data_IF_138542101889
#
_entry.id   IF_138542101889
#
_cell.length_a   1.000
_cell.length_b   1.000
_cell.length_c   1.000
_cell.angle_alpha   90.00
_cell.angle_beta   90.00
_cell.angle_gamma   90.00
#
_symmetry.space_group_name_H-M   'P 1'
#
loop_
_entity.id
_entity.type
_entity.pdbx_description
1 polymer ?
#
# COMPACT_ATOMS: atom_id res chain seq x y z
N UNK A 1 -29.48 5.44 41.48
CA UNK A 1 -30.09 4.92 40.44
C UNK A 1 -29.89 5.99 39.20
N UNK A 2 -28.75 6.44 38.59
CA UNK A 2 -28.29 7.06 37.89
C UNK A 2 -27.22 6.99 36.53
N UNK A 3 -26.20 5.37 37.33
CA UNK A 3 -25.16 5.30 36.12
C UNK A 3 -25.18 4.32 35.39
N UNK A 4 -26.30 3.45 35.05
CA UNK A 4 -26.37 2.56 34.21
C UNK A 4 -26.49 3.40 32.71
N UNK A 5 -27.19 4.36 32.55
CA UNK A 5 -27.51 4.52 30.83
C UNK A 5 -26.56 4.71 30.02
N UNK A 6 -25.61 5.42 30.47
CA UNK A 6 -24.33 6.40 30.19
C UNK A 6 -22.93 5.23 29.16
N UNK A 7 -23.28 3.87 29.67
CA UNK A 7 -22.76 3.13 29.22
C UNK A 7 -23.01 2.46 27.58
N UNK A 8 -24.47 2.01 27.76
CA UNK A 8 -24.66 1.46 26.66
C UNK A 8 -24.97 1.87 25.20
N UNK A 9 -25.09 3.58 25.04
CA UNK A 9 -25.31 4.55 24.01
C UNK A 9 -23.59 4.37 23.63
N UNK A 10 -22.27 3.95 24.16
CA UNK A 10 -21.09 4.10 23.62
C UNK A 10 -20.63 2.61 22.51
N UNK A 11 -21.65 1.66 22.97
CA UNK A 11 -21.74 0.42 22.92
C UNK A 11 -22.21 -0.16 21.08
N UNK A 12 -23.27 0.35 20.93
CA UNK A 12 -24.47 0.88 19.76
C UNK A 12 -23.41 1.45 18.77
N UNK A 13 -22.89 2.16 18.72
CA UNK A 13 -22.16 3.28 18.00
C UNK A 13 -20.74 2.52 16.81
N UNK A 14 -20.54 1.36 17.77
CA UNK A 14 -19.33 0.82 17.03
C UNK A 14 -19.94 -0.58 15.94
N UNK A 15 -20.80 -1.06 15.84
CA UNK A 15 -21.43 -2.19 14.90
C UNK A 15 -21.23 -1.25 13.46
N UNK A 16 -21.36 -0.28 13.74
CA UNK A 16 -21.11 0.82 12.16
C UNK A 16 -20.51 1.57 11.49
N UNK A 17 -19.53 1.74 12.35
CA UNK A 17 -17.94 2.25 11.64
C UNK A 17 -16.94 1.57 11.30
N UNK A 18 -16.63 0.21 11.29
CA UNK A 18 -16.16 -0.16 10.62
C UNK A 18 -15.36 0.23 8.93
N UNK A 19 -16.75 -0.14 8.40
CA UNK A 19 -16.25 0.18 6.82
C UNK A 19 -16.11 1.34 6.41
N UNK A 20 -17.03 2.64 7.36
CA UNK A 20 -16.92 4.20 7.03
C UNK A 20 -15.55 4.38 7.24
N UNK A 21 -14.63 4.19 9.09
CA UNK A 21 -13.40 4.50 9.14
C UNK A 21 -12.15 3.75 8.07
N UNK A 22 -12.85 2.68 8.05
CA UNK A 22 -11.71 2.22 6.66
C UNK A 22 -11.54 2.69 5.50
N UNK A 23 -12.40 3.15 5.43
CA UNK A 23 -12.95 4.03 3.81
C UNK A 23 -12.44 5.36 3.91
N UNK A 24 -11.99 6.31 5.33
CA UNK A 24 -12.03 7.59 5.27
C UNK A 24 -10.15 7.37 5.13
N UNK A 25 -9.69 6.35 6.25
CA UNK A 25 -8.11 6.13 5.65
C UNK A 25 -7.70 6.07 4.37
N UNK A 26 -8.07 5.66 3.55
CA UNK A 26 -7.69 5.14 2.17
C UNK A 26 -7.76 6.35 1.63
N UNK A 27 -9.01 6.84 1.69
CA UNK A 27 -9.05 8.52 1.25
C UNK A 27 -7.47 9.66 1.97
N UNK A 28 -7.67 9.64 3.01
CA UNK A 28 -6.44 10.02 3.19
C UNK A 28 -5.51 9.81 2.74
N UNK A 29 -5.08 8.90 2.69
CA UNK A 29 -4.28 8.20 2.37
C UNK A 29 -3.73 8.66 0.68
N UNK A 30 -4.41 8.83 -0.24
CA UNK A 30 -4.52 8.93 -1.65
C UNK A 30 -4.55 10.38 -1.82
N UNK A 31 -5.50 11.41 -0.61
CA UNK A 31 -5.57 12.44 -1.46
C UNK A 31 -4.15 13.23 -0.24
N UNK A 32 -2.89 12.34 0.15
CA UNK A 32 -1.87 13.06 0.86
C UNK A 32 -2.03 14.08 2.38
N UNK A 33 -3.39 13.26 2.53
CA UNK A 33 -3.44 13.47 4.25
C UNK A 33 -3.35 13.15 5.09
N UNK A 34 -1.50 13.60 5.64
CA UNK A 34 -0.96 13.13 6.61
C UNK A 34 -1.49 12.90 7.64
N UNK A 35 -2.42 14.44 8.45
CA UNK A 35 -3.39 14.60 9.49
C UNK A 35 -4.12 13.72 9.77
N UNK A 36 -4.39 14.05 8.88
CA UNK A 36 -5.78 12.51 8.44
C UNK A 36 -5.59 11.30 8.68
N UNK A 37 -4.69 10.65 7.77
CA UNK A 37 -4.01 9.14 8.11
C UNK A 37 -3.49 9.40 9.80
N UNK A 38 -2.77 9.98 10.08
CA UNK A 38 -2.31 9.81 11.99
C UNK A 38 -3.03 9.92 12.33
N UNK A 39 -4.35 10.73 12.47
CA UNK A 39 -5.72 10.96 13.57
C UNK A 39 -6.41 9.45 13.02
N UNK A 40 -6.50 8.83 12.16
CA UNK A 40 -7.11 7.34 11.98
C UNK A 40 -6.42 6.47 12.73
N UNK A 41 -4.96 6.66 12.81
CA UNK A 41 -3.76 5.64 13.17
C UNK A 41 -3.97 5.55 14.51
N UNK A 42 -3.84 6.54 15.37
CA UNK A 42 -3.68 7.16 16.78
C UNK A 42 -5.45 6.80 17.21
N UNK A 43 -6.05 6.69 16.67
CA UNK A 43 -7.53 6.71 16.81
C UNK A 43 -7.84 4.60 17.14
N UNK A 44 -6.61 3.83 16.39
CA UNK A 44 -6.67 2.64 16.53
C UNK A 44 -7.36 1.89 14.96
N UNK A 45 -7.33 2.73 14.45
CA UNK A 45 -7.61 2.18 12.57
C UNK A 45 -6.56 0.97 12.08
N UNK A 46 -6.64 0.09 12.04
CA UNK A 46 -5.95 -0.87 11.22
C UNK A 46 -5.31 -0.07 10.04
N UNK A 47 -3.68 -0.20 9.96
CA UNK A 47 -2.86 0.29 8.75
C UNK A 47 -3.25 -0.58 7.38
N UNK A 48 -3.57 -1.87 7.89
CA UNK A 48 -3.84 -3.02 6.74
C UNK A 48 -5.49 -3.01 6.51
N UNK A 49 -6.16 -2.45 6.85
CA UNK A 49 -7.51 -2.50 6.46
C UNK A 49 -7.40 -2.18 4.76
N UNK A 50 -8.44 -3.09 4.63
CA UNK A 50 -8.54 -3.19 2.83
C UNK A 50 -9.59 -2.83 2.50
N UNK A 51 -9.89 -2.12 1.13
CA UNK A 51 -10.90 -2.01 -0.12
C UNK A 51 -11.49 -3.58 -0.12
N UNK A 52 -12.71 -2.92 -1.12
CA UNK A 52 -13.28 -4.57 -1.62
C UNK A 52 -12.45 -5.38 -2.80
N UNK A 53 -11.33 -4.78 -3.49
CA UNK A 53 -10.07 -4.85 -4.32
C UNK A 53 -8.68 -5.12 -3.67
N UNK A 54 -9.12 -5.26 -2.22
CA UNK A 54 -7.54 -5.49 -1.36
C UNK A 54 -6.92 -4.60 -1.66
N UNK A 55 -6.89 -3.49 -1.71
CA UNK A 55 -5.86 -2.15 -1.61
C UNK A 55 -6.00 -2.04 -0.46
N UNK A 56 -4.74 -1.66 0.47
CA UNK A 56 -4.57 -1.13 2.06
C UNK A 56 -4.28 0.37 1.50
N UNK A 57 -4.55 1.23 2.23
CA UNK A 57 -3.59 2.82 2.75
C UNK A 57 -2.67 2.86 2.22
N UNK A 58 -1.97 2.00 2.11
CA UNK A 58 -0.10 1.98 1.38
C UNK A 58 -0.21 1.79 0.02
N UNK A 59 -1.14 1.43 -0.52
CA UNK A 59 -1.53 0.94 -1.78
C UNK A 59 -1.91 2.22 -3.00
N UNK A 60 -2.53 3.12 -1.68
CA UNK A 60 -3.37 4.47 -2.31
C UNK A 60 -2.15 5.60 -2.10
N UNK A 61 -1.50 5.31 -1.01
CA UNK A 61 -0.49 6.57 -1.03
C UNK A 61 0.82 6.08 -2.10
N UNK A 62 1.16 4.79 -2.30
CA UNK A 62 2.17 4.31 -3.43
C UNK A 62 1.81 4.82 -4.73
N UNK A 63 0.36 4.74 -5.33
CA UNK A 63 0.06 5.10 -6.11
C UNK A 63 -0.03 6.87 -6.60
N UNK A 64 0.20 7.44 -5.52
CA UNK A 64 -0.44 8.81 -5.57
C UNK A 64 1.02 9.43 -4.83
N UNK A 65 1.93 8.51 -4.82
CA UNK A 65 3.77 8.46 -4.17
C UNK A 65 3.83 9.62 -3.12
N UNK A 66 2.96 9.63 -2.27
CA UNK A 66 2.98 10.08 -1.00
C UNK A 66 3.87 9.86 0.17
N UNK A 67 5.05 10.19 -0.50
CA UNK A 67 6.25 9.71 0.68
C UNK A 67 5.83 9.83 2.32
N UNK A 68 5.59 10.84 2.46
CA UNK A 68 5.16 11.15 3.85
C UNK A 68 4.21 10.48 4.46
N UNK A 69 3.50 9.96 3.73
CA UNK A 69 2.02 9.12 4.30
C UNK A 69 2.73 7.48 3.85
N UNK A 70 3.25 7.49 3.83
CA UNK A 70 4.26 6.00 2.50
C UNK A 70 4.89 5.33 4.19
N UNK A 71 6.12 6.85 4.91
CA UNK A 71 6.52 6.16 5.72
C UNK A 71 5.64 6.12 7.23
N UNK A 72 4.84 7.10 7.14
CA UNK A 72 3.87 7.39 8.37
C UNK A 72 3.39 5.40 8.76
N UNK A 73 2.21 5.42 7.31
CA UNK A 73 2.03 3.90 7.31
C UNK A 73 3.00 3.19 7.82
N UNK A 74 3.88 3.20 7.03
CA UNK A 74 4.98 1.71 7.44
C UNK A 74 5.25 2.03 8.89
N UNK A 75 5.73 3.20 9.23
CA UNK A 75 5.79 3.33 10.75
C UNK A 75 4.59 2.58 11.78
N UNK A 76 3.40 2.35 11.46
CA UNK A 76 2.27 2.10 12.56
C UNK A 76 1.78 0.49 12.09
N UNK A 77 3.45 0.30 11.16
CA UNK A 77 2.85 -1.62 10.97
C UNK A 77 1.94 -1.84 9.31
N UNK A 78 1.99 -1.18 8.53
CA UNK A 78 1.35 -1.58 7.40
C UNK A 78 2.38 -2.24 6.49
N UNK A 79 2.03 -3.55 6.07
CA UNK A 79 2.59 -4.59 5.27
C UNK A 79 3.17 -4.02 3.93
N UNK A 80 4.10 -3.82 3.81
CA UNK A 80 4.68 -3.14 2.60
C UNK A 80 4.64 -4.25 1.52
N UNK A 81 4.33 -5.59 1.98
CA UNK A 81 4.34 -6.56 1.07
C UNK A 81 2.62 -6.75 0.47
N UNK A 82 1.73 -6.51 1.05
CA UNK A 82 0.22 -6.50 1.23
C UNK A 82 0.00 -6.95 -0.43
N UNK A 83 -0.94 -7.78 -1.06
CA UNK A 83 -1.44 -8.08 -2.12
C UNK A 83 -2.58 -7.84 -2.09
N UNK A 84 -3.23 -6.74 -3.62
CA UNK A 84 -4.25 -6.40 -4.01
C UNK A 84 -4.95 -8.20 -4.36
N UNK A 85 -6.29 -7.65 -5.35
CA UNK A 85 -6.69 -8.86 -6.05
C UNK A 85 -6.47 -9.32 -6.99
N UNK A 86 -5.60 -8.58 -7.63
CA UNK A 86 -4.34 -8.54 -8.85
C UNK A 86 -2.77 -9.06 -8.71
N UNK A 87 -2.68 -9.44 -7.53
CA UNK A 87 -1.62 -9.73 -6.46
C UNK A 87 -0.10 -8.73 -6.77
N UNK A 88 -0.92 -7.08 -7.04
CA UNK A 88 -0.16 -6.05 -6.94
C UNK A 88 0.20 -5.66 -5.42
N UNK A 89 1.40 -5.32 -5.09
CA UNK A 89 2.52 -4.55 -3.90
C UNK A 89 1.66 -2.96 -4.20
N UNK A 90 1.86 -2.72 -3.55
CA UNK A 90 2.14 -1.19 -2.96
C UNK A 90 3.00 -0.72 -3.98
N UNK A 91 4.97 -1.21 -4.13
CA UNK A 91 5.98 -1.06 -5.14
C UNK A 91 5.25 -0.91 -6.55
N UNK A 92 4.19 -1.94 -7.22
CA UNK A 92 3.94 -1.91 -8.29
C UNK A 92 3.06 -0.62 -8.54
N UNK A 93 2.56 0.05 -7.81
CA UNK A 93 1.49 1.13 -8.38
C UNK A 93 2.47 2.16 -7.88
N UNK A 94 3.19 2.17 -6.86
CA UNK A 94 4.48 3.60 -7.42
C UNK A 94 4.81 3.12 -8.49
N UNK A 95 5.96 2.24 -9.32
CA UNK A 95 6.64 1.76 -10.62
C UNK A 95 5.11 2.35 -11.48
N UNK A 96 4.23 1.81 -11.08
CA UNK A 96 3.04 1.55 -12.31
C UNK A 96 2.89 3.51 -13.28
N UNK A 97 3.07 4.32 -12.06
CA UNK A 97 2.45 5.85 -11.98
C UNK A 97 3.91 6.58 -11.85
N UNK A 98 5.30 6.05 -11.82
CA UNK A 98 6.19 6.67 -11.79
C UNK A 98 6.91 7.75 -10.64
N UNK A 99 6.43 7.08 -9.74
CA UNK A 99 6.96 7.93 -8.60
C UNK A 99 8.26 6.75 -7.72
N UNK A 100 9.22 7.84 -8.05
CA UNK A 100 10.42 6.83 -7.97
C UNK A 100 11.07 7.06 -6.93
N UNK A 101 10.83 8.31 -6.04
CA UNK A 101 10.97 8.32 -4.26
C UNK A 101 10.16 7.56 -3.41
N UNK A 102 9.23 7.17 -4.42
CA UNK A 102 8.40 6.37 -3.32
C UNK A 102 8.27 4.85 -3.34
N UNK A 103 8.83 4.62 -5.03
CA UNK A 103 9.62 3.39 -5.10
C UNK A 103 10.48 2.90 -4.16
N UNK A 104 11.70 3.83 -4.21
CA UNK A 104 13.10 3.90 -3.52
C UNK A 104 12.61 3.54 -1.96
N UNK A 105 11.98 4.69 -1.43
CA UNK A 105 11.18 3.95 -0.29
C UNK A 105 10.50 2.81 0.47
N UNK A 106 9.77 2.26 -0.84
CA UNK A 106 9.27 0.84 -0.70
C UNK A 106 10.47 0.12 -0.39
N UNK A 107 11.30 -0.19 -1.63
CA UNK A 107 12.53 -0.66 -1.82
C UNK A 107 13.30 -0.63 -0.42
N UNK A 108 13.40 -0.08 -0.16
CA UNK A 108 14.44 0.48 0.90
C UNK A 108 14.21 -0.28 2.73
N UNK A 109 12.62 -0.34 2.65
CA UNK A 109 11.41 -0.45 4.13
C UNK A 109 11.18 -2.45 3.32
N UNK A 110 11.82 -3.29 2.63
CA UNK A 110 11.34 -4.33 2.09
C UNK A 110 10.73 -4.86 1.41
N UNK A 111 10.07 -3.93 0.15
CA UNK A 111 9.55 -4.08 -0.64
C UNK A 111 10.01 -5.42 -1.51
N UNK A 112 8.97 -6.77 -1.36
CA UNK A 112 9.21 -7.29 -2.61
C UNK A 112 9.44 -6.75 -4.30
N UNK A 113 11.02 -6.80 -4.65
CA UNK A 113 11.31 -6.04 -6.16
C UNK A 113 10.99 -7.24 -7.10
N UNK A 114 10.94 -8.63 -7.00
CA UNK A 114 10.10 -9.81 -7.88
C UNK A 114 9.42 -10.15 -7.22
N UNK A 115 8.48 -8.96 -6.99
CA UNK A 115 6.79 -9.55 -6.92
C UNK A 115 5.89 -9.77 -8.04
N UNK A 116 5.44 -11.03 -7.86
CA UNK A 116 4.48 -11.57 -9.49
C UNK A 116 2.99 -10.68 -8.92
N UNK A 117 2.98 -9.85 -10.12
CA UNK A 117 1.45 -10.00 -10.56
C UNK A 117 0.22 -11.44 -11.14
N UNK A 118 -0.64 -11.41 -10.81
CA UNK A 118 -1.45 -12.53 -11.47
C UNK A 118 -1.57 -12.38 -12.64
N UNK A 119 -1.78 -13.50 -13.33
CA UNK A 119 -2.48 -13.71 -15.00
C UNK A 119 -1.53 -13.79 -15.38
N UNK A 120 -0.28 -13.02 -15.41
CA UNK A 120 0.92 -12.58 -16.53
C UNK A 120 2.21 -13.11 -16.15
N UNK A 121 2.34 -13.16 -14.39
CA UNK A 121 3.82 -12.85 -14.07
C UNK A 121 4.51 -11.86 -14.07
N UNK A 122 3.88 -10.51 -14.87
CA UNK A 122 4.78 -9.07 -14.86
C UNK A 122 5.15 -8.94 -13.36
N UNK A 123 6.50 -8.00 -13.41
CA UNK A 123 7.16 -7.75 -12.30
C UNK A 123 7.32 -6.07 -12.20
N UNK A 124 7.41 -5.60 -11.30
CA UNK A 124 8.19 -4.31 -11.02
C UNK A 124 8.59 -4.07 -12.61
N UNK A 125 9.93 -4.65 -13.03
CA UNK A 125 10.91 -4.33 -14.05
C UNK A 125 9.70 -4.19 -15.23
N UNK A 126 9.02 -5.43 -15.19
CA UNK A 126 8.55 -5.36 -16.62
C UNK A 126 7.25 -4.09 -16.45
N UNK A 127 6.72 -3.59 -15.57
CA UNK A 127 5.92 -2.26 -15.37
C UNK A 127 6.87 -1.31 -16.25
N UNK A 128 8.14 -0.80 -15.17
CA UNK A 128 9.35 0.11 -15.55
C UNK A 128 9.78 0.34 -16.93
N UNK A 129 9.74 -0.77 -17.47
CA UNK A 129 9.92 -1.18 -18.90
C UNK A 129 9.09 -0.25 -19.81
N UNK A 130 7.45 -1.74 -19.47
CA UNK A 130 6.28 -1.26 -20.23
C UNK A 130 5.99 0.28 -20.19
N UNK A 131 5.97 1.31 -19.08
CA UNK A 131 5.48 2.75 -18.66
C UNK A 131 7.18 3.41 -19.29
N UNK A 132 8.12 2.92 -20.03
CA UNK A 132 9.18 3.90 -20.61
C UNK A 132 10.18 4.37 -19.45
N UNK A 133 10.21 4.14 -17.97
CA UNK A 133 10.80 4.47 -17.18
C UNK A 133 12.25 4.24 -17.09
N UNK A 134 12.65 4.39 -17.77
CA UNK A 134 14.51 4.24 -17.49
C UNK A 134 14.99 4.22 -16.22
N UNK A 135 15.07 5.38 -15.78
CA UNK A 135 16.00 5.80 -14.38
C UNK A 135 15.40 4.58 -13.14
N UNK A 136 14.36 4.46 -13.32
CA UNK A 136 13.29 3.45 -12.13
C UNK A 136 14.04 2.14 -13.06
N UNK A 137 14.27 1.59 -13.72
CA UNK A 137 14.23 0.91 -14.05
C UNK A 137 15.80 -0.09 -13.83
N UNK A 138 16.29 1.05 -13.77
CA UNK A 138 18.06 0.87 -13.56
C UNK A 138 18.03 0.83 -12.11
N UNK A 139 17.17 1.50 -11.11
CA UNK A 139 16.93 1.70 -9.86
C UNK A 139 16.68 0.40 -9.36
N UNK A 140 15.77 -0.30 -9.94
CA UNK A 140 15.21 -1.82 -9.50
C UNK A 140 16.02 -3.10 -9.88
N UNK A 141 16.56 -2.51 -11.15
CA UNK A 141 17.97 -3.89 -11.97
C UNK A 141 18.89 -4.16 -10.51
N UNK A 142 19.07 -2.66 -9.98
CA UNK A 142 20.41 -2.44 -9.33
C UNK A 142 20.12 -2.84 -7.68
N UNK A 143 19.09 -3.09 -7.47
CA UNK A 143 18.11 -3.67 -6.26
C UNK A 143 17.68 -5.30 -6.73
N UNK A 144 17.87 -6.10 -7.65
CA UNK A 144 18.19 -6.92 -7.72
C UNK A 144 16.67 -7.93 -8.50
N UNK A 145 15.80 -6.52 -9.32
CA UNK A 145 14.70 -7.25 -9.86
C UNK A 145 15.16 -7.81 -11.22
N UNK A 146 14.19 -8.67 -11.89
CA UNK A 146 14.23 -9.35 -13.01
C UNK A 146 13.18 -9.44 -13.36
N UNK A 147 12.98 -9.41 -14.54
CA UNK A 147 11.58 -9.36 -15.47
C UNK A 147 11.04 -10.83 -15.29
N UNK A 148 9.66 -10.96 -15.58
CA UNK A 148 8.59 -11.84 -15.21
C UNK A 148 9.10 -13.56 -16.29
N UNK A 149 10.02 -12.90 -16.70
CA UNK A 149 10.23 -14.08 -18.21
C UNK A 149 11.95 -14.78 -17.67
N UNK A 150 12.23 -13.42 -17.11
CA UNK A 150 14.17 -13.80 -16.27
C UNK A 150 13.58 -14.87 -15.06
N UNK A 151 12.61 -14.76 -14.33
CA UNK A 151 12.46 -15.68 -12.88
C UNK A 151 11.75 -16.82 -13.66
N UNK A 152 11.49 -16.84 -14.94
CA UNK A 152 10.91 -18.27 -15.16
C UNK A 152 12.05 -18.93 -15.71
N UNK A 153 12.91 -18.33 -16.52
CA UNK A 153 14.83 -19.58 -16.58
C UNK A 153 15.30 -20.10 -15.46
N UNK A 154 15.29 -18.74 -14.29
CA UNK A 154 16.04 -19.57 -13.43
C UNK A 154 15.25 -20.71 -12.39
N UNK A 155 13.70 -20.72 -12.73
CA UNK A 155 12.99 -21.86 -11.96
C UNK A 155 13.19 -23.24 -12.39
N UNK A 156 14.09 -23.34 -13.85
CA UNK A 156 14.17 -24.58 -14.18
C UNK A 156 15.23 -25.77 -13.65
#
# INVERSE_FOLDING_TARGET
MKFIITTIVAAVMLVGCGTTTAMLIHKAAFDGNLKGVRRHLDAGTDANTMTASGNTPLHAAAFRGHVDVIELLLAHGADVNARDVRGWIPLHQAVDQGHALAAELLVAKGAEVNARMKGGGFTTLDLAYLREQNGLAAFLRNHGAKTGEGLKIEGK
#
